data_IF_540068126955
#
_entry.id   IF_540068126955
#
_cell.length_a   1.000
_cell.length_b   1.000
_cell.length_c   1.000
_cell.angle_alpha   90.00
_cell.angle_beta   90.00
_cell.angle_gamma   90.00
#
_symmetry.space_group_name_H-M   'P 1'
#
loop_
_entity.id
_entity.type
_entity.pdbx_description
1 polymer ?
#
# COMPACT_ATOMS: atom_id res chain seq x y z
N UNK A 1 -16.90 -4.99 21.78
CA UNK A 1 -15.56 -4.18 21.80
C UNK A 1 -16.01 -3.06 21.07
N UNK A 2 -16.29 -2.21 21.37
CA UNK A 2 -16.55 -0.88 20.76
C UNK A 2 -15.54 -0.49 19.21
N UNK A 3 -16.54 0.03 18.47
CA UNK A 3 -15.78 -0.03 17.15
C UNK A 3 -15.43 1.64 17.09
N UNK A 4 -15.64 2.24 18.23
CA UNK A 4 -15.11 4.11 18.02
C UNK A 4 -13.58 3.49 18.97
N UNK A 5 -13.23 3.00 19.13
CA UNK A 5 -12.30 2.75 20.33
C UNK A 5 -11.23 1.91 19.31
N UNK A 6 -11.76 1.33 18.22
CA UNK A 6 -10.57 0.70 17.13
C UNK A 6 -10.26 1.86 16.19
N UNK A 7 -11.43 2.46 15.82
CA UNK A 7 -10.97 3.32 15.18
C UNK A 7 -10.17 4.35 15.22
N UNK A 8 -10.69 4.87 16.55
CA UNK A 8 -9.47 6.12 17.16
C UNK A 8 -7.62 5.27 17.45
N UNK A 9 -7.52 3.70 17.85
CA UNK A 9 -6.30 3.54 17.90
C UNK A 9 -5.84 3.47 16.59
N UNK A 10 -6.89 3.01 15.32
CA UNK A 10 -6.19 3.00 13.63
C UNK A 10 -5.91 3.96 13.32
N UNK A 11 -6.68 5.23 13.96
CA UNK A 11 -6.57 6.43 13.61
C UNK A 11 -5.72 7.01 13.52
N UNK A 12 -4.92 7.01 15.16
CA UNK A 12 -3.35 7.52 15.50
C UNK A 12 -2.31 6.70 15.17
N UNK A 13 -2.90 5.19 14.78
CA UNK A 13 -1.20 4.43 14.32
C UNK A 13 -1.15 4.92 13.06
N UNK A 14 -2.41 5.42 12.23
CA UNK A 14 -1.94 5.70 10.39
C UNK A 14 -1.41 7.11 10.51
N UNK A 15 -1.78 8.07 11.59
CA UNK A 15 -1.08 9.60 12.03
C UNK A 15 -0.10 9.25 12.19
N UNK A 16 -0.01 8.17 13.59
CA UNK A 16 2.08 8.34 13.79
C UNK A 16 2.86 7.89 12.44
N UNK A 17 2.38 6.83 11.96
CA UNK A 17 2.69 6.27 10.94
C UNK A 17 3.55 7.32 9.44
N UNK A 18 1.74 7.93 9.25
CA UNK A 18 2.20 9.08 8.22
C UNK A 18 3.11 10.24 8.49
N UNK A 19 3.05 10.69 9.87
CA UNK A 19 4.03 11.89 10.61
C UNK A 19 5.31 11.13 10.79
N UNK A 20 5.92 9.95 11.11
CA UNK A 20 7.25 9.40 10.86
C UNK A 20 7.71 9.65 9.76
N UNK A 21 6.83 9.10 8.71
CA UNK A 21 7.29 8.96 7.14
C UNK A 21 7.35 10.07 6.44
N UNK A 22 6.76 11.36 6.68
CA UNK A 22 6.63 12.26 6.24
C UNK A 22 7.89 13.17 6.87
N UNK A 23 8.88 13.02 7.92
CA UNK A 23 9.67 13.42 9.02
C UNK A 23 11.07 12.59 7.60
N UNK A 24 10.67 11.39 7.68
CA UNK A 24 12.07 10.36 6.79
C UNK A 24 11.78 11.52 5.42
N UNK A 25 10.53 11.88 4.62
CA UNK A 25 11.05 11.98 3.29
C UNK A 25 11.15 13.10 3.17
N UNK A 26 11.86 14.37 4.48
CA UNK A 26 12.83 15.10 3.92
C UNK A 26 14.10 14.64 3.95
N UNK A 27 14.62 13.47 4.26
CA UNK A 27 15.92 13.67 3.97
C UNK A 27 15.99 12.92 2.38
N UNK A 28 14.58 12.79 1.70
CA UNK A 28 15.29 12.24 0.41
C UNK A 28 15.74 13.92 -1.04
N UNK A 29 17.09 13.53 -1.35
CA UNK A 29 17.79 14.56 -1.87
C UNK A 29 16.89 14.85 -3.08
N UNK A 30 16.58 14.24 -3.70
CA UNK A 30 15.57 14.57 -5.15
C UNK A 30 14.37 15.09 -4.98
N UNK A 31 13.74 16.13 -5.61
CA UNK A 31 12.80 16.85 -5.00
C UNK A 31 11.42 15.78 -6.02
N UNK A 32 11.93 15.32 -7.04
CA UNK A 32 10.79 14.39 -7.95
C UNK A 32 10.37 12.91 -7.13
N UNK A 33 11.55 12.29 -6.51
CA UNK A 33 11.27 11.51 -5.72
C UNK A 33 10.29 11.37 -3.96
N UNK A 34 10.92 12.83 -3.98
CA UNK A 34 10.36 13.28 -2.33
C UNK A 34 8.38 13.71 -2.78
N UNK A 35 8.59 14.21 -3.71
CA UNK A 35 6.73 14.38 -4.06
C UNK A 35 6.15 13.03 -4.24
N UNK A 36 6.28 12.39 -4.68
CA UNK A 36 5.36 10.79 -4.41
C UNK A 36 5.19 10.50 -2.87
N UNK A 37 5.63 10.07 -1.50
CA UNK A 37 5.62 9.94 -0.80
C UNK A 37 4.77 11.04 -0.03
N UNK A 38 5.16 12.69 -0.27
CA UNK A 38 4.74 13.61 0.54
C UNK A 38 2.78 13.85 -0.25
N UNK A 39 2.86 13.12 -1.35
CA UNK A 39 1.33 13.36 -1.43
C UNK A 39 0.58 12.08 -1.01
N UNK A 40 1.29 10.76 -1.36
CA UNK A 40 0.54 9.44 -0.37
C UNK A 40 0.38 9.68 1.29
N UNK A 41 1.59 10.32 1.81
CA UNK A 41 1.31 10.13 3.51
C UNK A 41 0.54 11.70 3.50
N UNK A 42 0.12 12.46 2.72
CA UNK A 42 -0.56 14.02 2.86
C UNK A 42 -1.49 13.52 3.09
N UNK A 43 -1.87 12.37 1.54
CA UNK A 43 -3.24 12.28 1.35
C UNK A 43 -3.99 10.81 2.99
N UNK A 44 -3.15 10.40 3.05
CA UNK A 44 -3.21 9.65 4.42
C UNK A 44 -3.58 9.97 5.54
N UNK A 45 -2.41 11.13 5.74
CA UNK A 45 -2.77 11.95 6.90
C UNK A 45 -4.53 12.61 7.04
N UNK A 46 -4.96 12.98 5.87
CA UNK A 46 -6.38 13.62 5.93
C UNK A 46 -7.42 12.30 5.97
N UNK A 47 -7.39 11.72 5.31
CA UNK A 47 -8.04 10.49 5.39
C UNK A 47 -8.12 9.89 7.20
N UNK A 48 -6.93 9.94 7.60
CA UNK A 48 -6.87 9.78 9.56
C UNK A 48 -7.27 10.74 10.21
N UNK A 49 -7.08 11.84 9.61
CA UNK A 49 -7.51 12.40 10.59
C UNK A 49 -9.15 13.10 10.70
N UNK A 50 -10.34 12.75 8.94
CA UNK A 50 -11.38 12.62 9.16
C UNK A 50 -11.70 11.10 9.86
N UNK A 51 -10.94 9.96 9.49
CA UNK A 51 -11.60 8.97 10.67
C UNK A 51 -11.43 9.25 11.99
N UNK A 52 -10.44 9.92 13.07
CA UNK A 52 -10.47 10.62 13.91
C UNK A 52 -11.17 11.39 14.65
N UNK A 53 -11.72 12.10 13.71
CA UNK A 53 -13.08 13.07 13.86
C UNK A 53 -14.07 12.18 13.55
N UNK A 54 -14.46 11.64 12.77
CA UNK A 54 -15.91 10.61 12.82
C UNK A 54 -15.71 9.79 13.99
N UNK A 55 -14.17 9.51 14.58
CA UNK A 55 -14.69 8.18 15.99
C UNK A 55 -15.52 8.82 17.37
N UNK A 56 -15.01 10.40 16.98
CA UNK A 56 -16.02 11.15 18.21
C UNK A 56 -17.53 11.66 17.60
N UNK A 57 -18.05 11.43 16.61
CA UNK A 57 -18.95 11.75 16.06
C UNK A 57 -20.02 10.63 16.13
N UNK A 58 -19.43 9.87 15.63
CA UNK A 58 -20.06 8.27 15.61
C UNK A 58 -20.26 7.52 16.95
N UNK A 59 -20.50 8.06 18.31
CA UNK A 59 -21.72 7.80 19.01
C UNK A 59 -22.85 6.97 19.10
N UNK A 60 -23.69 7.82 17.90
CA UNK A 60 -25.30 7.75 17.94
C UNK A 60 -25.88 7.13 16.45
N UNK A 61 -24.85 6.70 15.28
CA UNK A 61 -25.75 6.23 14.46
C UNK A 61 -24.76 4.99 13.91
N UNK A 62 -25.43 4.06 13.59
CA UNK A 62 -26.16 2.77 12.53
C UNK A 62 -24.74 1.50 12.89
N UNK A 63 -25.01 0.67 12.97
CA UNK A 63 -24.24 -0.51 12.45
C UNK A 63 -23.07 -0.09 11.22
N UNK A 64 -22.25 0.43 11.50
CA UNK A 64 -21.08 0.24 9.99
C UNK A 64 -20.81 -0.83 10.08
N UNK A 65 -21.25 -1.52 9.05
CA UNK A 65 -20.03 -2.53 8.11
C UNK A 65 -18.84 -2.53 8.32
N UNK A 66 -18.29 -3.36 9.28
CA UNK A 66 -16.61 -3.33 9.82
C UNK A 66 -15.67 -3.30 8.76
N UNK A 67 -15.21 -2.21 8.86
CA UNK A 67 -13.82 -1.76 8.27
C UNK A 67 -12.74 -2.82 7.98
N UNK A 68 -12.79 -3.82 8.95
CA UNK A 68 -12.08 -4.97 8.80
C UNK A 68 -13.44 -6.15 9.39
N UNK A 69 -13.76 -6.78 8.26
CA UNK A 69 -14.50 -7.65 8.24
C UNK A 69 -14.01 -8.74 8.34
N UNK A 70 -13.09 -9.46 8.23
CA UNK A 70 -12.08 -10.69 8.70
C UNK A 70 -10.75 -10.09 9.24
N UNK A 71 -10.27 -10.33 10.42
CA UNK A 71 -8.91 -9.79 11.02
C UNK A 71 -7.78 -10.83 10.35
N UNK A 72 -8.17 -11.83 10.18
CA UNK A 72 -7.63 -13.04 9.80
C UNK A 72 -6.51 -12.55 8.32
N UNK A 73 -7.81 -12.70 7.63
CA UNK A 73 -7.71 -11.72 5.80
C UNK A 73 -6.67 -10.58 5.84
N UNK A 74 -6.83 -10.11 6.65
CA UNK A 74 -6.14 -8.79 6.92
C UNK A 74 -4.30 -8.76 7.20
N UNK A 75 -4.52 -9.48 8.46
CA UNK A 75 -3.46 -9.92 8.50
C UNK A 75 -2.32 -11.08 7.65
N UNK A 76 -3.34 -11.11 7.17
CA UNK A 76 -2.70 -12.65 5.81
C UNK A 76 -2.52 -11.44 4.81
N UNK A 77 -3.07 -10.20 4.65
CA UNK A 77 -2.76 -9.40 3.56
C UNK A 77 -1.07 -8.40 3.96
N UNK A 78 -1.24 -8.15 4.82
CA UNK A 78 -0.26 -7.11 5.74
C UNK A 78 0.83 -7.71 5.33
N UNK A 79 1.01 -9.32 6.32
CA UNK A 79 2.17 -10.25 6.04
C UNK A 79 2.56 -10.38 4.12
N UNK A 80 2.08 -10.72 3.60
CA UNK A 80 1.66 -10.97 2.12
C UNK A 80 2.43 -9.42 1.35
N UNK A 81 2.16 -8.46 2.07
CA UNK A 81 3.03 -6.89 1.63
C UNK A 81 4.09 -6.74 2.28
N UNK A 82 4.45 -7.30 3.02
CA UNK A 82 5.75 -7.42 4.15
C UNK A 82 6.99 -8.23 3.58
N UNK A 83 6.34 -9.81 3.08
CA UNK A 83 6.94 -10.82 2.24
C UNK A 83 7.35 -10.20 0.37
N UNK A 84 6.23 -9.34 0.24
CA UNK A 84 6.44 -8.66 -1.25
C UNK A 84 8.27 -7.59 -0.97
N UNK A 85 7.84 -6.79 0.17
CA UNK A 85 8.64 -5.56 0.31
C UNK A 85 10.36 -6.65 0.70
N UNK A 86 10.47 -7.23 1.13
CA UNK A 86 11.62 -8.45 1.38
C UNK A 86 12.13 -8.68 0.67
N UNK A 87 11.27 -9.28 -0.35
CA UNK A 87 11.22 -10.37 -1.69
C UNK A 87 11.93 -9.36 -3.06
N UNK A 88 11.65 -8.14 -2.93
CA UNK A 88 11.76 -6.85 -4.18
C UNK A 88 13.39 -6.77 -4.17
N UNK A 89 14.41 -7.04 -2.98
CA UNK A 89 15.76 -6.59 -3.01
C UNK A 89 16.69 -8.60 -3.52
N UNK A 90 15.92 -9.21 -3.75
CA UNK A 90 16.36 -10.64 -3.73
C UNK A 90 15.81 -10.93 -5.11
N UNK A 91 14.87 -10.93 -5.94
CA UNK A 91 14.37 -11.29 -6.71
C UNK A 91 14.24 -10.05 -8.63
N UNK A 92 14.43 -9.17 -7.60
CA UNK A 92 13.46 -7.89 -8.73
C UNK A 92 12.35 -7.43 -8.64
N UNK A 93 12.18 -6.34 -9.10
CA UNK A 93 10.54 -5.29 -8.69
C UNK A 93 9.60 -6.32 -9.73
N UNK A 94 9.77 -5.85 -11.04
CA UNK A 94 8.62 -6.96 -12.02
C UNK A 94 8.38 -7.74 -11.58
N UNK A 95 9.58 -9.05 -11.06
CA UNK A 95 9.16 -10.46 -11.04
C UNK A 95 8.14 -10.32 -9.55
N UNK A 96 8.41 -9.70 -8.45
CA UNK A 96 7.82 -9.80 -7.29
C UNK A 96 6.49 -8.91 -7.63
N UNK A 97 6.49 -8.36 -8.11
CA UNK A 97 5.18 -8.00 -8.53
C UNK A 97 3.89 -8.30 -9.17
N UNK A 98 4.69 -8.94 -10.03
CA UNK A 98 4.07 -10.07 -10.96
C UNK A 98 3.23 -11.28 -10.03
N UNK A 99 4.38 -11.52 -8.81
CA UNK A 99 3.46 -12.49 -8.00
C UNK A 99 2.60 -11.70 -7.02
N UNK A 100 2.86 -10.98 -6.65
CA UNK A 100 2.17 -10.18 -5.52
C UNK A 100 0.83 -9.28 -5.92
N UNK A 101 0.92 -9.23 -7.19
CA UNK A 101 -0.69 -7.84 -7.46
C UNK A 101 -1.56 -9.26 -7.61
N UNK A 102 -1.22 -10.30 -8.21
CA UNK A 102 -2.48 -11.19 -8.38
C UNK A 102 -2.80 -11.90 -6.90
N UNK A 103 -1.92 -12.06 -6.16
CA UNK A 103 -2.24 -12.42 -4.94
C UNK A 103 -2.89 -11.32 -4.01
N UNK A 104 -2.17 -10.18 -3.52
CA UNK A 104 -3.23 -8.86 -3.16
C UNK A 104 -4.51 -8.77 -3.57
N UNK A 105 -4.47 -8.94 -5.07
CA UNK A 105 -6.17 -8.68 -5.66
C UNK A 105 -7.12 -10.20 -5.14
N UNK A 106 -6.49 -10.88 -5.15
CA UNK A 106 -7.06 -12.55 -4.36
C UNK A 106 -7.34 -11.94 -3.22
N UNK A 107 -6.49 -11.79 -2.23
CA UNK A 107 -6.91 -11.43 -0.91
C UNK A 107 -7.63 -10.06 -0.73
N UNK A 108 -7.75 -9.32 -1.44
CA UNK A 108 -8.76 -8.41 -1.45
C UNK A 108 -10.13 -8.63 -1.89
N UNK A 109 -10.51 -9.75 -2.23
CA UNK A 109 -11.26 -10.08 -3.00
C UNK A 109 -11.96 -10.11 -4.95
N UNK A 110 -10.77 -9.92 -5.45
CA UNK A 110 -10.95 -9.99 -7.09
C UNK A 110 -11.05 -11.32 -7.54
N UNK A 111 -11.87 -11.86 -7.92
CA UNK A 111 -12.47 -13.66 -7.79
C UNK A 111 -12.39 -13.70 -9.41
N UNK A 112 -12.30 -12.85 -10.16
CA UNK A 112 -12.25 -12.84 -11.26
C UNK A 112 -10.93 -13.36 -11.81
N UNK A 113 -9.90 -14.23 -12.07
CA UNK A 113 -8.77 -14.39 -12.83
C UNK A 113 -8.52 -13.68 -13.56
N UNK A 114 -9.85 -13.28 -14.77
CA UNK A 114 -9.21 -12.51 -15.84
C UNK A 114 -8.84 -11.49 -15.57
N UNK A 115 -9.80 -10.63 -14.84
CA UNK A 115 -9.91 -9.43 -14.35
C UNK A 115 -8.65 -9.03 -13.33
N UNK A 116 -7.83 -10.21 -12.82
CA UNK A 116 -6.62 -10.09 -11.58
C UNK A 116 -5.35 -10.48 -12.41
N UNK A 117 -5.56 -10.99 -13.61
CA UNK A 117 -4.28 -10.72 -14.56
C UNK A 117 -4.50 -9.45 -15.76
N UNK A 118 -5.32 -8.67 -15.87
CA UNK A 118 -5.30 -7.74 -16.70
C UNK A 118 -5.20 -6.40 -15.89
N UNK A 119 -5.62 -6.40 -14.53
CA UNK A 119 -4.83 -5.45 -13.32
C UNK A 119 -3.42 -5.72 -13.11
N UNK A 120 -3.45 -6.84 -13.22
CA UNK A 120 -1.16 -6.74 -13.03
C UNK A 120 -0.69 -6.67 -14.23
N UNK A 121 -1.30 -7.09 -15.69
CA UNK A 121 -0.36 -6.95 -16.62
C UNK A 121 -0.66 -5.03 -16.79
N UNK A 122 -1.57 -4.81 -16.18
CA UNK A 122 -1.62 -2.79 -16.59
C UNK A 122 -0.99 -2.27 -15.36
N UNK A 123 -0.76 -2.51 -14.45
CA UNK A 123 0.33 -2.43 -13.07
C UNK A 123 1.68 -2.56 -13.55
N UNK A 124 2.52 -3.42 -14.04
CA UNK A 124 3.57 -3.42 -14.58
C UNK A 124 3.98 -3.13 -15.61
N UNK A 125 3.09 -2.50 -16.75
CA UNK A 125 3.47 -1.56 -18.34
C UNK A 125 3.34 -0.15 -17.49
N UNK A 126 2.05 0.02 -16.73
CA UNK A 126 2.42 1.11 -16.44
C UNK A 126 3.87 1.56 -15.04
N UNK A 127 4.00 0.68 -14.23
CA UNK A 127 5.32 1.06 -13.45
C UNK A 127 6.47 1.16 -14.40
N UNK A 128 6.49 0.52 -15.29
CA UNK A 128 8.01 0.21 -16.43
C UNK A 128 7.65 1.79 -16.93
N UNK A 129 6.30 1.65 -17.79
CA UNK A 129 6.20 3.26 -18.30
C UNK A 129 6.93 4.81 -17.55
N UNK A 130 6.04 4.74 -16.07
CA UNK A 130 6.59 5.29 -15.19
C UNK A 130 8.19 5.57 -14.58
N UNK A 131 8.84 4.38 -14.13
CA UNK A 131 9.43 4.29 -13.57
C UNK A 131 11.39 4.01 -14.15
N UNK A 132 10.34 3.47 -15.78
CA UNK A 132 12.21 3.18 -16.56
C UNK A 132 11.89 3.90 -17.79
N UNK A 133 10.52 4.36 -18.39
CA UNK A 133 10.51 5.56 -19.56
C UNK A 133 10.58 6.72 -19.11
N UNK A 134 9.51 7.16 -17.74
CA UNK A 134 9.97 8.61 -17.76
C UNK A 134 11.02 8.82 -16.84
N UNK A 135 11.08 7.94 -15.53
CA UNK A 135 12.31 8.44 -14.92
C UNK A 135 13.57 8.32 -15.05
N UNK A 136 13.69 7.02 -15.98
CA UNK A 136 15.57 6.67 -16.07
C UNK A 136 15.70 6.14 -14.65
N UNK A 137 14.80 5.83 -14.02
CA UNK A 137 15.30 5.21 -12.65
C UNK A 137 15.64 3.22 -13.03
N UNK A 138 17.07 2.81 -12.42
CA UNK A 138 17.29 1.47 -12.26
C UNK A 138 16.18 1.25 -10.96
N UNK A 139 15.47 -0.09 -11.61
CA UNK A 139 15.08 -0.69 -10.41
C UNK A 139 15.65 -1.99 -10.28
N UNK A 140 15.20 -2.65 -8.67
CA UNK A 140 16.37 -4.22 -8.11
C UNK A 140 15.95 -4.81 -9.24
N UNK A 141 17.43 -5.52 -9.85
CA UNK A 141 17.48 -6.27 -10.80
C UNK A 141 16.93 -7.56 -10.87
N UNK A 142 16.39 -7.98 -11.77
CA UNK A 142 15.51 -9.13 -11.63
C UNK A 142 16.25 -10.20 -12.05
N UNK A 143 16.04 -11.02 -11.59
CA UNK A 143 16.19 -12.25 -10.99
C UNK A 143 17.14 -13.10 -12.46
N UNK A 144 16.22 -12.91 -13.27
CA UNK A 144 16.25 -14.17 -14.92
C UNK A 144 17.54 -13.17 -15.51
N UNK A 145 18.03 -11.53 -15.07
CA UNK A 145 18.77 -10.85 -15.79
C UNK A 145 19.85 -11.19 -14.94
N UNK A 146 20.14 -11.78 -13.65
CA UNK A 146 21.65 -12.60 -12.84
C UNK A 146 21.75 -13.37 -13.13
N UNK A 147 20.73 -14.43 -14.52
CA UNK A 147 21.29 -15.75 -15.09
C UNK A 147 21.99 -15.48 -16.62
N UNK A 148 21.69 -14.68 -16.88
CA UNK A 148 21.54 -14.64 -18.50
C UNK A 148 23.12 -13.38 -18.95
#
# INVERSE_FOLDING_TARGET
MRQGTLDRILSLVLLATAAVFLLDSRNIAAAEARMFPLLILGLLAILALALFGRSFLAARQHAAERVIGDRGKFLTFVACTGLYAASVSQIGFFTASALYVPVAGHLLGLRKAWVNLTVTAGFLVATYLVFVVLFSRPLPVELIARFL
#
